data_IF_700938485986
#
_entry.id   IF_700938485986
#
_cell.length_a   1.000
_cell.length_b   1.000
_cell.length_c   1.000
_cell.angle_alpha   90.00
_cell.angle_beta   90.00
_cell.angle_gamma   90.00
#
_symmetry.space_group_name_H-M   'P 1'
#
loop_
_entity.id
_entity.type
_entity.pdbx_description
1 polymer ?
#
# COMPACT_ATOMS: atom_id res chain seq x y z
N UNK A 1 20.90 -18.21 18.13
CA UNK A 1 20.80 -16.59 17.80
C UNK A 1 19.39 -16.40 18.78
N UNK A 2 19.85 -15.24 19.76
CA UNK A 2 18.63 -14.54 20.42
C UNK A 2 17.93 -13.41 19.28
N UNK A 3 16.22 -13.35 19.49
CA UNK A 3 15.48 -12.89 18.14
C UNK A 3 15.38 -11.25 19.04
N UNK A 4 16.42 -10.27 18.47
CA UNK A 4 17.27 -8.89 18.92
C UNK A 4 15.36 -8.36 18.14
N UNK A 5 14.43 -7.95 19.10
CA UNK A 5 13.40 -7.28 18.73
C UNK A 5 14.05 -5.85 18.52
N UNK A 6 13.38 -5.20 17.24
CA UNK A 6 12.93 -3.67 16.71
C UNK A 6 11.94 -3.08 16.14
N UNK A 7 11.83 -2.17 16.92
CA UNK A 7 10.57 -1.27 16.53
C UNK A 7 10.65 -1.02 15.14
N UNK A 8 9.60 -1.82 14.42
CA UNK A 8 9.52 -1.07 12.79
C UNK A 8 9.26 0.04 12.74
N UNK A 9 10.15 0.99 11.40
CA UNK A 9 9.57 1.86 11.51
C UNK A 9 8.54 2.28 9.78
N UNK A 10 7.28 2.31 10.42
CA UNK A 10 6.13 2.23 9.45
C UNK A 10 6.08 3.84 8.58
N UNK A 11 6.37 3.43 7.38
CA UNK A 11 5.62 5.09 6.96
C UNK A 11 4.09 4.82 6.15
N UNK A 12 3.18 5.59 5.96
CA UNK A 12 2.27 5.54 5.10
C UNK A 12 2.08 6.53 4.14
N UNK A 13 1.68 6.59 3.03
CA UNK A 13 1.67 7.64 1.82
C UNK A 13 0.54 7.30 1.20
N UNK A 14 -0.36 8.89 1.92
CA UNK A 14 -1.38 8.40 0.47
C UNK A 14 -0.89 9.20 -0.57
N UNK A 15 -1.37 8.60 -1.75
CA UNK A 15 -0.66 8.99 -2.99
C UNK A 15 -1.58 10.10 -3.74
N UNK A 16 -2.28 10.71 -3.34
CA UNK A 16 -2.33 12.35 -3.77
C UNK A 16 -2.34 13.00 -2.71
N UNK A 17 -1.64 13.05 -1.65
CA UNK A 17 -1.17 14.32 -0.68
C UNK A 17 -0.39 15.18 -1.17
N UNK A 18 -0.51 15.96 -1.46
CA UNK A 18 0.17 17.10 -1.54
C UNK A 18 0.87 18.29 -0.45
N UNK A 19 0.78 17.95 0.62
CA UNK A 19 0.82 19.31 1.85
C UNK A 19 0.12 18.56 3.11
N UNK A 20 0.66 19.31 4.40
CA UNK A 20 0.91 19.00 5.42
C UNK A 20 -0.54 19.97 5.97
N UNK A 21 -1.61 19.43 6.71
CA UNK A 21 -2.22 19.89 7.82
C UNK A 21 -1.78 19.81 8.56
N UNK A 22 -2.67 21.04 9.77
CA UNK A 22 -2.72 21.14 11.61
C UNK A 22 -3.92 20.21 11.50
N UNK A 23 -4.05 19.60 13.09
CA UNK A 23 -5.25 19.77 13.97
C UNK A 23 -5.62 18.57 13.53
N UNK A 24 -4.97 17.29 12.86
CA UNK A 24 -5.65 16.14 12.43
C UNK A 24 -5.27 14.85 12.91
N UNK A 25 -6.18 13.76 12.62
CA UNK A 25 -5.36 12.15 13.15
C UNK A 25 -4.50 11.75 12.19
N UNK A 26 -5.06 12.54 10.49
CA UNK A 26 -3.77 12.19 9.51
C UNK A 26 -3.60 13.96 8.99
N UNK A 27 -2.35 13.70 9.57
CA UNK A 27 -1.65 15.15 9.30
C UNK A 27 -1.56 15.48 7.60
N UNK A 28 -2.07 14.32 6.87
CA UNK A 28 -2.08 15.22 4.82
C UNK A 28 -3.50 15.59 4.42
N UNK A 29 -3.01 15.87 3.47
CA UNK A 29 -4.64 16.61 2.98
C UNK A 29 -4.87 15.40 1.45
N UNK A 30 -5.36 14.53 2.14
CA UNK A 30 -5.45 13.21 1.12
C UNK A 30 -7.20 13.11 0.28
N UNK A 31 -7.59 12.24 -1.12
CA UNK A 31 -9.01 11.98 -1.10
C UNK A 31 -9.35 11.60 -0.82
N UNK A 32 -10.67 11.36 -0.19
CA UNK A 32 -11.59 10.61 0.84
C UNK A 32 -11.22 9.26 0.92
N UNK A 33 -10.95 8.87 -0.32
CA UNK A 33 -10.24 6.64 0.27
C UNK A 33 -9.57 6.60 0.83
N UNK A 34 -8.22 7.44 0.39
CA UNK A 34 -6.92 7.27 1.23
C UNK A 34 -6.95 7.86 2.55
N UNK A 35 -7.79 9.22 2.56
CA UNK A 35 -8.00 9.67 4.06
C UNK A 35 -8.79 8.63 4.86
N UNK A 36 -9.98 8.25 4.32
CA UNK A 36 -10.52 7.05 5.02
C UNK A 36 -9.66 5.86 5.63
N UNK A 37 -9.16 5.08 5.03
CA UNK A 37 -7.97 4.44 4.89
C UNK A 37 -6.98 4.57 5.99
N UNK A 38 -5.97 5.83 5.63
CA UNK A 38 -5.18 6.66 6.56
C UNK A 38 -5.79 6.98 7.87
N UNK A 39 -7.09 7.00 8.04
CA UNK A 39 -7.73 7.28 9.45
C UNK A 39 -7.94 6.41 10.15
N UNK A 40 -7.99 4.96 9.58
CA UNK A 40 -8.20 3.68 10.16
C UNK A 40 -6.76 3.12 10.78
N UNK A 41 -5.73 3.43 9.71
CA UNK A 41 -4.69 2.87 10.33
C UNK A 41 -4.07 3.80 11.40
N UNK A 42 -4.41 5.54 11.98
CA UNK A 42 -3.65 5.64 12.69
C UNK A 42 -4.60 5.54 14.43
N UNK A 43 -5.63 4.60 14.16
CA UNK A 43 -6.03 4.25 15.63
C UNK A 43 -5.61 2.48 15.92
N UNK A 44 -5.02 2.35 14.50
CA UNK A 44 -4.22 0.60 15.07
C UNK A 44 -3.15 0.66 16.11
N UNK A 45 -2.33 1.42 16.42
CA UNK A 45 -1.83 1.57 17.82
C UNK A 45 -0.32 1.15 16.98
N UNK A 46 -0.33 1.79 15.73
CA UNK A 46 1.31 2.26 15.04
C UNK A 46 1.75 3.07 15.44
N UNK A 47 3.22 3.38 15.57
CA UNK A 47 4.01 4.74 15.48
C UNK A 47 4.39 4.81 14.02
N UNK A 48 3.39 5.81 13.61
CA UNK A 48 3.30 5.94 11.58
C UNK A 48 3.98 7.16 11.52
N UNK A 49 4.60 7.20 10.30
CA UNK A 49 5.64 8.18 9.96
C UNK A 49 4.44 8.89 8.46
N UNK A 50 4.09 9.78 8.50
CA UNK A 50 2.59 10.33 7.75
C UNK A 50 3.91 11.07 6.62
N UNK A 51 3.98 10.27 5.14
CA UNK A 51 4.34 10.85 4.23
C UNK A 51 4.21 11.75 3.29
N UNK A 52 4.75 12.76 2.28
CA UNK A 52 4.26 13.06 1.45
C UNK A 52 4.53 11.42 0.19
N UNK A 53 3.88 11.34 -0.95
CA UNK A 53 4.80 11.19 -2.15
C UNK A 53 6.04 11.42 -2.50
N UNK A 54 6.12 12.95 -2.70
CA UNK A 54 7.48 13.65 -2.72
C UNK A 54 8.85 13.46 -1.96
N UNK A 55 8.63 12.72 -0.36
CA UNK A 55 9.28 12.42 0.49
C UNK A 55 9.75 10.60 0.24
N UNK A 56 9.22 10.37 -0.48
CA UNK A 56 9.86 8.51 -0.49
C UNK A 56 10.73 8.14 -0.71
N UNK A 57 11.14 8.81 -1.52
CA UNK A 57 12.55 8.45 -2.34
C UNK A 57 13.62 8.86 -0.97
N UNK A 58 14.01 9.72 -0.24
CA UNK A 58 14.62 10.04 0.89
C UNK A 58 14.09 9.30 2.29
N UNK A 59 12.92 8.83 2.12
CA UNK A 59 12.97 8.59 3.65
C UNK A 59 12.50 6.76 3.58
N UNK A 60 12.68 6.27 2.31
CA UNK A 60 12.46 4.88 2.04
C UNK A 60 13.52 3.84 2.50
N UNK A 61 14.86 4.52 2.51
CA UNK A 61 16.36 3.59 2.95
C UNK A 61 15.82 3.83 4.70
N UNK A 62 15.01 4.63 5.41
CA UNK A 62 14.78 4.50 6.86
C UNK A 62 13.95 3.79 7.38
N UNK A 63 12.70 3.06 6.32
CA UNK A 63 11.43 2.45 6.90
C UNK A 63 11.63 0.93 6.52
N UNK A 64 11.14 0.65 7.67
CA UNK A 64 11.07 -1.20 7.51
C UNK A 64 9.89 -1.64 7.14
N UNK A 65 8.29 -0.63 6.90
CA UNK A 65 7.35 -0.80 6.37
C UNK A 65 6.95 -0.33 5.89
N UNK A 66 6.15 0.02 4.20
CA UNK A 66 5.95 1.09 3.56
C UNK A 66 4.40 0.89 2.75
N UNK A 67 3.29 1.42 3.69
CA UNK A 67 1.88 1.52 3.14
C UNK A 67 1.73 2.89 2.12
N UNK A 68 1.56 2.44 1.00
CA UNK A 68 0.95 3.46 -0.42
C UNK A 68 -0.52 3.27 0.10
N UNK A 69 -1.28 4.30 -0.15
CA UNK A 69 -2.49 4.10 -0.26
C UNK A 69 -3.17 4.93 -1.56
N UNK A 70 -4.02 3.87 -2.13
CA UNK A 70 -4.66 4.83 -3.84
C UNK A 70 -3.96 4.68 -4.73
N UNK A 71 -3.30 5.24 -5.70
CA UNK A 71 -2.93 5.18 -7.21
C UNK A 71 -1.91 6.94 -7.06
N UNK A 72 -0.65 6.26 -7.58
CA UNK A 72 0.20 7.14 -8.14
C UNK A 72 1.15 6.78 -9.06
N UNK A 73 2.05 7.75 -9.82
CA UNK A 73 2.61 7.43 -10.77
C UNK A 73 3.72 7.73 -10.49
N UNK A 74 5.18 6.86 -9.81
CA UNK A 74 6.48 6.63 -9.57
C UNK A 74 7.47 7.07 -10.77
N UNK A 75 8.36 8.01 -10.81
CA UNK A 75 9.35 8.64 -11.56
C UNK A 75 10.57 7.57 -11.53
N UNK A 76 11.57 7.06 -12.68
CA UNK A 76 12.36 6.46 -12.30
C UNK A 76 12.70 6.14 -11.31
N UNK A 77 13.64 7.52 -10.60
CA UNK A 77 14.18 7.28 -9.13
C UNK A 77 12.91 6.84 -7.92
N UNK A 78 11.93 6.86 -8.05
CA UNK A 78 10.97 5.96 -6.74
C UNK A 78 11.05 4.35 -7.07
N UNK A 79 10.86 4.45 -8.70
CA UNK A 79 10.70 2.71 -8.70
C UNK A 79 12.34 2.26 -8.15
N UNK A 80 13.21 2.93 -8.46
CA UNK A 80 14.29 2.16 -8.24
C UNK A 80 14.71 1.97 -6.95
N UNK A 81 14.25 3.46 -5.88
CA UNK A 81 14.41 3.28 -4.32
C UNK A 81 13.46 2.28 -3.94
N UNK A 82 12.50 1.79 -5.01
CA UNK A 82 11.74 0.94 -4.08
C UNK A 82 12.05 -0.68 -4.24
N UNK A 83 13.11 -0.35 -5.38
CA UNK A 83 13.07 -1.65 -5.56
C UNK A 83 14.72 -2.20 -4.83
N UNK A 84 15.32 -1.52 -4.52
CA UNK A 84 16.42 -1.78 -3.68
C UNK A 84 15.61 -1.77 -2.05
N UNK A 85 14.51 -0.90 -1.52
CA UNK A 85 13.45 -1.28 -0.45
C UNK A 85 13.24 -2.79 -0.64
N UNK A 86 12.64 -3.54 -1.04
CA UNK A 86 11.88 -4.63 -1.26
C UNK A 86 13.25 -5.44 -1.45
N UNK A 87 14.14 -5.05 -2.27
CA UNK A 87 15.70 -6.36 -2.61
C UNK A 87 16.07 -6.24 -0.57
N UNK A 88 16.40 -5.19 0.10
CA UNK A 88 17.15 -4.88 1.24
C UNK A 88 15.96 -6.03 2.33
N UNK A 89 14.76 -6.24 2.09
CA UNK A 89 14.14 -7.13 3.25
C UNK A 89 12.94 -5.81 3.25
N UNK A 90 13.59 -4.76 2.92
CA UNK A 90 11.39 -3.78 3.36
C UNK A 90 10.29 -4.47 2.81
N UNK A 91 9.28 -4.13 3.64
CA UNK A 91 7.57 -4.63 3.18
C UNK A 91 7.06 -3.89 2.95
N UNK A 92 6.63 -3.77 1.95
CA UNK A 92 5.56 -2.63 0.90
C UNK A 92 4.24 -3.57 0.69
N UNK A 93 3.51 -2.63 1.29
CA UNK A 93 1.71 -2.80 1.53
C UNK A 93 1.52 -2.11 -0.03
N UNK A 94 0.43 -2.32 -0.97
CA UNK A 94 -0.07 -1.15 -1.70
C UNK A 94 -1.77 -1.56 -1.46
N UNK A 95 -2.33 -0.29 -0.81
CA UNK A 95 -3.81 -0.22 -0.81
C UNK A 95 -4.24 0.34 -1.79
N UNK A 96 -5.72 -0.28 -2.06
CA UNK A 96 -5.99 -0.07 -3.87
C UNK A 96 -5.43 0.50 -4.86
N UNK A 97 -4.24 0.64 -5.08
CA UNK A 97 -3.26 0.45 -6.85
C UNK A 97 -1.94 0.09 -6.31
N UNK A 98 -1.62 -1.29 -7.35
CA UNK A 98 -0.19 -1.12 -7.34
C UNK A 98 0.52 -0.45 -8.11
N UNK A 99 0.17 0.82 -7.97
CA UNK A 99 0.45 2.21 -8.38
C UNK A 99 0.89 1.45 -10.07
N UNK A 100 1.92 2.06 -10.48
CA UNK A 100 2.56 2.03 -12.01
C UNK A 100 3.87 1.29 -11.83
N UNK A 101 4.24 -0.12 -10.69
CA UNK A 101 4.89 -0.97 -10.08
C UNK A 101 4.46 -2.51 -10.12
N UNK A 102 3.29 -2.49 -10.51
CA UNK A 102 2.88 -4.19 -10.02
C UNK A 102 4.25 -5.50 -10.42
N UNK A 103 5.14 -5.22 -11.19
CA UNK A 103 5.93 -5.88 -11.63
C UNK A 103 6.74 -6.19 -10.06
N UNK A 104 6.85 -4.96 -9.29
CA UNK A 104 7.30 -5.24 -7.75
C UNK A 104 6.73 -6.26 -6.63
N UNK A 105 5.41 -6.16 -6.81
CA UNK A 105 4.76 -6.69 -6.64
C UNK A 105 4.20 -8.25 -7.28
N UNK A 106 4.70 -8.50 -8.05
CA UNK A 106 3.99 -9.79 -8.60
C UNK A 106 2.79 -9.67 -8.93
N UNK A 107 2.13 -8.41 -9.80
CA UNK A 107 0.52 -8.39 -10.11
C UNK A 107 0.40 -7.38 -11.35
N UNK A 108 -0.06 -7.91 -12.03
CA UNK A 108 -0.73 -7.53 -13.22
C UNK A 108 -1.72 -6.06 -13.24
N UNK A 109 -2.22 -4.82 -13.52
CA UNK A 109 -3.18 -4.22 -13.95
C UNK A 109 -3.97 -4.53 -14.74
N UNK A 110 -4.85 -5.22 -14.34
CA UNK A 110 -5.94 -5.29 -15.52
C UNK A 110 -6.72 -3.64 -15.94
N UNK A 111 -6.32 -2.99 -17.42
CA UNK A 111 -6.59 -2.17 -18.00
C UNK A 111 -7.93 -2.72 -18.93
N UNK A 112 -8.91 -1.26 -19.12
CA UNK A 112 -9.66 -1.27 -20.23
C UNK A 112 -8.97 -0.75 -21.59
N UNK A 113 -9.40 -1.05 -22.69
CA UNK A 113 -8.87 -0.75 -24.00
C UNK A 113 -8.12 1.00 -24.18
N UNK A 114 -9.00 1.62 -23.57
CA UNK A 114 -8.16 3.25 -23.36
C UNK A 114 -7.20 3.25 -22.71
N UNK A 115 -6.55 2.28 -21.71
CA UNK A 115 -5.35 2.33 -21.05
C UNK A 115 -5.78 2.52 -19.39
N UNK A 116 -7.39 3.07 -18.68
CA UNK A 116 -7.49 3.35 -17.79
C UNK A 116 -7.76 2.20 -16.97
N UNK A 117 -7.28 1.91 -15.72
CA UNK A 117 -7.05 0.89 -14.63
C UNK A 117 -8.95 0.24 -14.66
N UNK A 118 -8.99 -1.23 -14.57
CA UNK A 118 -10.37 -1.41 -13.92
C UNK A 118 -10.70 -1.71 -12.35
N UNK A 119 -11.47 -0.90 -11.87
CA UNK A 119 -12.02 -0.29 -11.02
C UNK A 119 -12.82 -1.73 -9.88
N UNK A 120 -12.37 -2.22 -8.74
CA UNK A 120 -12.92 -3.42 -8.19
C UNK A 120 -14.19 -3.01 -7.15
N UNK A 121 -14.76 -1.36 -7.64
CA UNK A 121 -16.37 -1.53 -7.14
C UNK A 121 -16.54 -1.86 -5.98
N UNK A 122 -17.63 -2.25 -5.57
CA UNK A 122 -18.25 -2.52 -3.95
C UNK A 122 -18.36 -3.98 -3.81
N UNK A 123 -17.88 -5.19 -3.10
CA UNK A 123 -18.31 -5.83 -2.91
C UNK A 123 -17.49 -6.96 -1.37
N UNK A 124 -17.38 -7.87 -1.87
CA UNK A 124 -17.05 -8.85 -0.82
C UNK A 124 -15.92 -9.19 -1.13
N UNK A 125 -15.07 -9.52 -0.23
CA UNK A 125 -13.56 -9.99 -0.44
C UNK A 125 -13.69 -12.01 0.03
N UNK A 126 -13.34 -12.57 -0.45
CA UNK A 126 -13.22 -14.13 -0.63
C UNK A 126 -12.42 -14.75 -0.62
N UNK A 127 -11.57 -15.25 0.27
CA UNK A 127 -10.02 -16.23 0.17
C UNK A 127 -10.23 -17.78 -0.17
N UNK A 128 -9.95 -18.13 -1.39
CA UNK A 128 -10.04 -19.24 -2.10
C UNK A 128 -8.86 -20.67 -1.06
N UNK A 129 -8.17 -20.28 -0.10
CA UNK A 129 -7.13 -20.21 0.61
C UNK A 129 -7.01 -20.00 1.60
N UNK A 130 -6.47 -20.25 2.49
CA UNK A 130 -6.74 -20.13 3.97
C UNK A 130 -5.35 -19.19 3.78
N UNK A 131 -5.49 -18.11 4.60
CA UNK A 131 -3.91 -16.68 4.85
C UNK A 131 -3.98 -16.06 5.90
N UNK A 132 -2.84 -15.99 6.50
CA UNK A 132 -2.49 -15.55 7.54
C UNK A 132 -3.03 -14.09 8.01
N UNK A 133 -3.13 -13.41 6.20
CA UNK A 133 -3.73 -11.99 6.41
C UNK A 133 -5.35 -11.99 6.37
N UNK A 134 -5.78 -13.15 5.67
CA UNK A 134 -7.34 -13.19 5.51
C UNK A 134 -7.77 -14.80 6.54
N UNK A 135 -8.21 -14.43 7.81
CA UNK A 135 -8.81 -15.68 8.67
C UNK A 135 -10.17 -15.76 8.38
N UNK A 136 -10.03 -17.02 7.62
CA UNK A 136 -12.13 -17.37 7.19
C UNK A 136 -12.66 -17.25 8.69
N UNK A 137 -12.38 -16.96 9.38
CA UNK A 137 -13.19 -16.71 10.65
C UNK A 137 -13.72 -14.81 10.46
N UNK A 138 -12.63 -14.17 9.89
CA UNK A 138 -13.18 -12.72 9.69
C UNK A 138 -14.38 -12.78 8.06
N UNK A 139 -15.32 -13.90 7.80
CA UNK A 139 -16.22 -14.29 7.24
C UNK A 139 -16.44 -13.67 5.75
N UNK A 140 -16.94 -12.60 5.44
CA UNK A 140 -16.75 -11.66 4.06
C UNK A 140 -16.86 -10.07 4.61
N UNK A 141 -15.15 -10.07 4.16
CA UNK A 141 -14.52 -8.45 4.50
C UNK A 141 -15.09 -7.79 2.92
N UNK A 142 -15.87 -6.82 3.39
CA UNK A 142 -16.76 -5.84 2.94
C UNK A 142 -15.40 -4.72 2.00
N UNK A 143 -15.07 -4.97 0.32
CA UNK A 143 -13.94 -4.09 0.35
C UNK A 143 -14.38 -3.11 -1.07
N UNK A 144 -14.36 -2.12 -0.79
CA UNK A 144 -14.53 -0.71 -1.46
C UNK A 144 -13.45 -0.15 -2.35
N UNK A 145 -13.64 0.26 -3.78
CA UNK A 145 -12.91 0.55 -4.33
C UNK A 145 -11.79 -0.34 -5.20
N UNK A 146 -10.61 0.58 -5.31
CA UNK A 146 -9.21 -0.46 -5.97
C UNK A 146 -9.22 -0.76 -7.12
N UNK A 147 -7.90 -1.26 -7.33
CA UNK A 147 -7.60 -1.56 -8.83
C UNK A 147 -7.30 -2.91 -8.73
N UNK A 148 -8.20 -3.56 -10.10
CA UNK A 148 -8.16 -4.94 -10.52
C UNK A 148 -7.08 -5.37 -10.58
N UNK A 149 -6.31 -6.78 -10.22
CA UNK A 149 -5.11 -7.27 -10.67
C UNK A 149 -5.20 -8.71 -10.95
N UNK A 150 -4.54 -9.50 -11.64
CA UNK A 150 -4.18 -10.65 -11.60
C UNK A 150 -2.59 -10.91 -10.76
N UNK A 151 -2.47 -11.82 -10.36
CA UNK A 151 -1.00 -12.24 -9.85
C UNK A 151 -0.40 -12.99 -11.17
N UNK A 152 0.95 -12.54 -10.96
CA UNK A 152 1.74 -12.94 -11.96
C UNK A 152 2.15 -14.80 -11.60
N UNK A 153 2.89 -14.96 -12.54
CA UNK A 153 2.84 -16.86 -12.38
C UNK A 153 3.72 -16.97 -11.22
N UNK A 154 4.79 -16.47 -11.30
CA UNK A 154 5.84 -16.52 -10.48
C UNK A 154 5.49 -15.95 -8.53
N UNK A 155 4.32 -15.15 -8.40
CA UNK A 155 4.47 -14.86 -7.58
C UNK A 155 3.19 -15.41 -6.71
N UNK A 156 2.75 -15.25 -5.03
CA UNK A 156 2.47 -15.97 -4.40
C UNK A 156 1.19 -15.12 -3.52
N UNK A 157 0.02 -15.76 -3.84
CA UNK A 157 -1.62 -15.31 -3.30
C UNK A 157 -1.32 -15.67 -2.06
N UNK A 158 -1.53 -14.62 -1.23
CA UNK A 158 -2.16 -15.13 0.17
C UNK A 158 -3.45 -14.32 0.36
#
# INVERSE_FOLDING_TARGET
MNAVWKWARIGVCPMTATGRISGGVVPLNARAYEYFACYRLAHAGFLIDWLLPAELPARLPHLSVLITIGHGTFGDELRLALHQFVESGGVWIAVGSPCDAGDLLGVQAHAHPSGAFKQLGEGYAYAERESPAFQCAWETLHAFGGTAVAVSEDAEVW
#
